data_IF_225152017008
#
_entry.id   IF_225152017008
#
_cell.length_a   1.000
_cell.length_b   1.000
_cell.length_c   1.000
_cell.angle_alpha   90.00
_cell.angle_beta   90.00
_cell.angle_gamma   90.00
#
_symmetry.space_group_name_H-M   'P 1'
#
loop_
_entity.id
_entity.type
_entity.pdbx_description
1 polymer ?
#
# COMPACT_ATOMS: atom_id res chain seq x y z
N UNK A 1 10.36 20.74 -13.90
CA UNK A 1 10.19 19.82 -12.52
C UNK A 1 8.32 19.41 -12.96
N UNK A 2 8.07 18.13 -12.79
CA UNK A 2 6.54 17.95 -12.62
C UNK A 2 5.67 18.29 -12.01
N UNK A 3 4.58 19.04 -12.34
CA UNK A 3 3.70 20.11 -11.49
C UNK A 3 2.82 19.06 -10.89
N UNK A 4 2.77 18.62 -9.72
CA UNK A 4 1.70 18.06 -9.45
C UNK A 4 0.05 18.99 -9.26
N UNK A 5 -1.22 18.10 -9.55
CA UNK A 5 -2.30 18.05 -9.22
C UNK A 5 -3.55 18.02 -8.77
N UNK A 6 -3.89 19.03 -7.82
CA UNK A 6 -5.11 18.20 -7.24
C UNK A 6 -5.89 17.67 -7.44
N UNK A 7 -6.10 15.80 -7.20
CA UNK A 7 -7.70 15.83 -7.54
C UNK A 7 -8.18 15.42 -6.66
N UNK A 8 -8.21 15.66 -4.90
CA UNK A 8 -9.10 15.19 -4.33
C UNK A 8 -8.76 15.62 -2.79
N UNK A 9 -9.23 16.71 -2.43
CA UNK A 9 -8.45 17.97 -1.15
C UNK A 9 -9.52 16.94 0.06
N UNK A 10 -9.46 17.53 1.49
CA UNK A 10 -10.24 17.23 2.05
C UNK A 10 -10.16 15.90 3.28
N UNK A 11 -9.31 14.98 2.86
CA UNK A 11 -9.21 13.96 3.86
C UNK A 11 -8.37 13.63 4.61
N UNK A 12 -8.43 12.71 6.04
CA UNK A 12 -7.64 13.06 6.86
C UNK A 12 -6.50 12.21 6.21
N UNK A 13 -6.61 10.87 6.08
CA UNK A 13 -4.91 10.32 5.40
C UNK A 13 -5.33 9.42 4.92
N UNK A 14 -4.56 9.45 3.61
CA UNK A 14 -5.15 9.11 2.52
C UNK A 14 -4.23 7.35 2.19
N UNK A 15 -4.23 6.26 2.50
CA UNK A 15 -3.67 4.93 2.21
C UNK A 15 -4.00 3.92 1.48
N UNK A 16 -3.09 2.89 0.98
CA UNK A 16 -3.44 1.75 0.03
C UNK A 16 -4.51 2.39 -1.43
N UNK A 17 -3.74 3.47 -2.45
CA UNK A 17 -4.76 3.43 -3.38
C UNK A 17 -4.53 2.31 -4.10
N UNK A 18 -5.85 2.38 -4.93
CA UNK A 18 -5.79 0.85 -6.06
C UNK A 18 -6.18 1.62 -7.37
N UNK A 19 -6.00 1.36 -8.55
CA UNK A 19 -7.23 2.21 -9.60
C UNK A 19 -7.64 0.53 -9.93
N UNK A 20 -9.06 0.65 -9.97
CA UNK A 20 -9.85 -0.46 -10.67
C UNK A 20 -11.09 -0.15 -10.76
N UNK A 21 -11.92 -0.06 -12.27
CA UNK A 21 -13.28 -0.13 -12.75
C UNK A 21 -13.09 1.67 -12.71
N UNK A 22 -12.04 2.32 -13.49
CA UNK A 22 -12.30 3.67 -13.77
C UNK A 22 -12.26 4.45 -12.37
N UNK A 23 -11.70 3.79 -11.26
CA UNK A 23 -11.46 4.82 -9.76
C UNK A 23 -10.83 4.15 -9.32
N UNK A 24 -10.16 5.51 -8.43
CA UNK A 24 -9.01 5.20 -7.60
C UNK A 24 -9.92 4.98 -6.05
N UNK A 25 -9.37 3.79 -6.33
CA UNK A 25 -9.76 3.14 -4.30
C UNK A 25 -8.88 3.88 -3.47
N UNK A 26 -10.00 3.91 -2.55
CA UNK A 26 -8.50 4.16 -0.96
C UNK A 26 -8.70 4.26 0.14
N UNK A 27 -7.96 3.83 1.25
CA UNK A 27 -8.66 4.12 2.70
C UNK A 27 -8.17 5.56 3.15
N UNK A 28 -9.11 6.04 3.79
CA UNK A 28 -9.06 7.19 4.74
C UNK A 28 -8.58 6.74 6.42
N UNK A 29 -7.59 6.73 6.53
CA UNK A 29 -7.49 5.99 7.68
C UNK A 29 -8.16 6.87 8.83
N UNK A 30 -8.28 7.71 9.13
CA UNK A 30 -8.71 8.84 10.84
C UNK A 30 -10.48 8.77 10.01
N UNK A 31 -10.74 9.06 8.35
CA UNK A 31 -11.93 8.87 9.06
C UNK A 31 -12.70 7.30 8.99
N UNK A 32 -11.97 6.58 9.19
CA UNK A 32 -12.38 5.08 9.57
C UNK A 32 -13.13 4.62 7.84
N UNK A 33 -12.61 5.42 7.06
CA UNK A 33 -13.80 4.99 5.77
C UNK A 33 -12.57 4.69 4.24
N UNK A 34 -13.31 3.40 3.49
CA UNK A 34 -12.84 3.53 2.67
C UNK A 34 -13.39 3.75 1.08
N UNK A 35 -12.82 4.54 0.30
CA UNK A 35 -13.32 5.84 -0.56
C UNK A 35 -13.17 5.22 -1.91
N UNK A 36 -13.84 5.61 -3.33
CA UNK A 36 -13.68 5.49 -4.51
C UNK A 36 -13.65 6.94 -5.35
N UNK A 37 -12.85 7.47 -5.63
CA UNK A 37 -12.71 8.23 -6.33
C UNK A 37 -12.69 8.56 -7.96
N UNK A 38 -13.58 9.13 -8.76
CA UNK A 38 -13.35 9.12 -9.84
C UNK A 38 -12.10 10.39 -10.26
N UNK A 39 -12.22 10.40 -11.97
CA UNK A 39 -11.50 11.03 -12.66
C UNK A 39 -11.74 12.51 -12.44
N UNK A 40 -12.37 12.87 -11.90
CA UNK A 40 -13.15 14.23 -11.98
C UNK A 40 -12.86 15.15 -10.47
N UNK A 41 -12.41 13.64 -9.61
CA UNK A 41 -12.38 14.17 -8.10
C UNK A 41 -13.56 14.12 -7.41
N UNK A 42 -14.65 13.42 -7.98
CA UNK A 42 -16.23 13.46 -6.74
C UNK A 42 -15.70 11.79 -6.17
N UNK A 43 -15.77 11.83 -5.09
CA UNK A 43 -15.97 10.74 -4.02
C UNK A 43 -17.01 10.64 -3.63
N UNK A 44 -17.23 8.84 -3.50
CA UNK A 44 -18.00 8.01 -2.81
C UNK A 44 -17.68 7.30 -1.85
N UNK A 45 -18.45 7.14 -1.12
CA UNK A 45 -18.11 6.47 0.49
C UNK A 45 -18.68 4.52 -0.09
N UNK A 46 -17.43 4.05 0.49
CA UNK A 46 -17.66 2.39 -0.01
C UNK A 46 -18.03 1.66 1.67
N UNK A 47 -17.09 1.78 2.50
CA UNK A 47 -17.46 1.29 3.77
C UNK A 47 -16.88 1.83 4.91
N UNK A 48 -17.57 1.58 6.36
CA UNK A 48 -16.52 1.99 7.00
C UNK A 48 -16.22 0.66 7.93
N UNK A 49 -14.76 0.86 8.37
CA UNK A 49 -14.68 0.14 9.06
C UNK A 49 -13.61 0.75 10.51
N UNK A 50 -14.67 0.18 11.59
CA UNK A 50 -13.91 0.97 12.99
C UNK A 50 -12.29 0.65 13.46
N UNK A 51 -11.91 -0.14 13.17
CA UNK A 51 -10.47 -0.43 13.48
C UNK A 51 -9.26 -0.05 12.50
N UNK A 52 -9.76 0.97 11.89
CA UNK A 52 -8.68 2.14 10.47
C UNK A 52 -8.58 1.13 9.44
N UNK A 53 -8.98 1.59 8.38
CA UNK A 53 -8.87 0.88 7.11
C UNK A 53 -7.55 1.30 7.01
N UNK A 54 -7.03 0.17 6.17
CA UNK A 54 -5.39 0.50 5.27
C UNK A 54 -5.32 -0.05 3.79
N UNK A 55 -4.78 -1.83 3.54
CA UNK A 55 -4.30 -1.64 2.20
C UNK A 55 -5.78 -2.75 1.79
N UNK A 56 -5.95 -2.42 0.23
CA UNK A 56 -6.95 -2.89 -0.04
C UNK A 56 -6.54 -3.97 -1.07
N UNK A 57 -7.76 -4.73 -1.63
CA UNK A 57 -7.29 -6.03 -2.82
C UNK A 57 -8.52 -6.87 -2.84
N UNK A 58 -8.82 -7.12 -4.27
CA UNK A 58 -9.99 -8.14 -4.80
C UNK A 58 -9.73 -9.78 -4.93
N UNK A 59 -10.35 -10.34 -4.35
CA UNK A 59 -10.62 -11.57 -4.68
C UNK A 59 -11.02 -11.87 -5.86
N UNK A 60 -10.71 -13.26 -6.37
CA UNK A 60 -11.37 -13.69 -7.89
C UNK A 60 -12.79 -13.69 -8.11
N UNK A 61 -13.35 -13.47 -7.29
CA UNK A 61 -14.94 -13.57 -7.03
C UNK A 61 -15.02 -11.90 -7.40
N UNK A 62 -14.59 -11.29 -7.02
CA UNK A 62 -14.93 -9.40 -7.14
C UNK A 62 -15.14 -8.90 -5.58
N UNK A 63 -15.19 -9.23 -4.57
CA UNK A 63 -15.16 -8.87 -3.35
C UNK A 63 -14.03 -8.55 -3.13
N UNK A 64 -14.23 -7.30 -1.90
CA UNK A 64 -13.41 -6.15 -1.61
C UNK A 64 -12.57 -6.90 -0.26
N UNK A 65 -11.68 -6.94 -0.07
CA UNK A 65 -10.72 -7.37 1.03
C UNK A 65 -10.25 -5.81 1.46
N UNK A 66 -10.33 -5.76 3.20
CA UNK A 66 -10.21 -4.65 3.56
C UNK A 66 -8.37 -4.73 4.94
N UNK A 67 -7.63 -4.23 4.86
CA UNK A 67 -6.97 -4.23 6.15
C UNK A 67 -8.04 -3.58 7.38
N UNK A 68 -8.42 -4.26 8.46
CA UNK A 68 -8.77 -3.86 9.78
C UNK A 68 -6.83 -3.16 10.28
N UNK A 69 -6.39 -2.80 10.60
CA UNK A 69 -4.97 -2.35 11.36
C UNK A 69 -5.26 -2.82 12.53
N UNK A 70 -5.84 -1.67 13.46
CA UNK A 70 -6.08 -1.90 14.83
C UNK A 70 -6.31 -3.28 15.36
N UNK A 71 -7.65 -4.04 14.85
CA UNK A 71 -7.63 -5.50 15.05
C UNK A 71 -7.00 -6.25 14.17
N UNK A 72 -6.22 -6.38 13.65
CA UNK A 72 -5.23 -6.80 12.69
C UNK A 72 -6.12 -8.54 12.26
N UNK A 73 -6.84 -7.82 11.63
CA UNK A 73 -7.82 -8.35 10.87
C UNK A 73 -7.89 -8.10 9.56
N UNK A 74 -7.93 -9.00 8.71
CA UNK A 74 -9.11 -9.17 7.25
C UNK A 74 -10.31 -9.07 7.09
N UNK A 75 -11.00 -7.77 6.37
CA UNK A 75 -11.93 -7.77 6.46
C UNK A 75 -12.50 -8.31 4.98
N UNK A 76 -14.08 -8.94 4.51
CA UNK A 76 -14.50 -9.01 3.04
C UNK A 76 -15.66 -7.92 3.10
N UNK A 77 -15.73 -6.90 2.19
CA UNK A 77 -17.09 -6.80 1.63
C UNK A 77 -17.37 -7.36 -0.11
N UNK A 78 -18.83 -8.05 0.32
CA UNK A 78 -19.06 -8.88 -0.35
C UNK A 78 -20.81 -8.55 -0.16
N UNK A 79 -21.66 -8.31 -1.72
CA UNK A 79 -22.96 -7.60 -1.47
C UNK A 79 -23.46 -6.95 -0.64
N UNK A 80 -22.24 -5.41 -0.11
CA UNK A 80 -22.74 -4.56 0.46
C UNK A 80 -22.05 -4.83 1.97
N UNK A 81 -21.93 -6.08 2.04
CA UNK A 81 -22.01 -6.78 3.43
C UNK A 81 -20.81 -6.73 4.11
N UNK A 82 -20.33 -5.83 4.69
CA UNK A 82 -18.54 -5.92 5.81
C UNK A 82 -18.71 -7.10 6.74
N UNK A 83 -18.12 -8.34 6.53
CA UNK A 83 -17.80 -8.95 7.29
C UNK A 83 -16.08 -9.61 7.65
N UNK A 84 -15.71 -10.30 8.92
CA UNK A 84 -14.79 -10.60 9.24
C UNK A 84 -14.36 -11.62 7.91
N UNK A 85 -12.84 -11.65 7.27
CA UNK A 85 -12.43 -12.77 7.01
C UNK A 85 -11.24 -13.40 7.41
N UNK A 86 -10.43 -12.77 8.07
CA UNK A 86 -9.17 -13.89 8.46
C UNK A 86 -8.87 -12.90 9.91
N UNK A 87 -8.58 -13.40 11.22
CA UNK A 87 -7.72 -12.86 12.05
C UNK A 87 -6.28 -13.41 11.95
N UNK A 88 -5.58 -12.02 11.84
CA UNK A 88 -4.41 -11.95 11.49
C UNK A 88 -3.41 -12.19 12.96
N UNK A 89 -4.16 -11.80 14.11
CA UNK A 89 -4.03 -11.32 14.81
C UNK A 89 -2.74 -12.41 16.36
N UNK A 90 -2.86 -13.43 15.46
CA UNK A 90 -1.61 -14.75 15.69
C UNK A 90 -0.17 -14.46 15.29
N UNK A 91 -0.05 -13.85 14.31
CA UNK A 91 1.03 -13.93 13.39
C UNK A 91 1.65 -12.19 13.34
N UNK A 92 0.52 -11.44 12.90
CA UNK A 92 1.15 -10.10 13.28
C UNK A 92 1.34 -9.19 14.49
N UNK A 93 2.73 -8.77 14.45
CA UNK A 93 2.95 -8.33 15.99
C UNK A 93 2.64 -6.91 16.04
N UNK A 94 2.10 -6.46 15.31
CA UNK A 94 1.59 -5.18 15.61
C UNK A 94 0.53 -4.43 14.86
N UNK A 95 0.06 -3.12 14.44
CA UNK A 95 -1.29 -2.99 13.91
C UNK A 95 -0.67 -3.32 12.28
N UNK A 96 -1.70 -3.96 11.64
CA UNK A 96 -1.38 -4.23 10.28
C UNK A 96 -1.31 -3.02 9.55
N UNK A 97 -0.99 -3.25 8.33
CA UNK A 97 -0.55 -2.25 7.02
C UNK A 97 -1.03 -2.11 5.86
N UNK A 98 -0.55 -2.16 4.51
CA UNK A 98 -0.66 -2.23 3.53
C UNK A 98 -0.60 -3.78 2.87
N UNK A 99 -0.89 -4.11 2.15
CA UNK A 99 -1.36 -5.71 1.67
C UNK A 99 -1.44 -5.61 -0.37
N UNK A 100 -1.04 -6.62 -0.14
CA UNK A 100 -1.32 -7.02 -2.03
C UNK A 100 -2.12 -8.57 -2.19
N UNK A 101 -2.78 -8.10 -2.81
CA UNK A 101 -3.96 -9.66 -3.59
C UNK A 101 -2.79 -10.38 -5.07
N UNK A 102 -2.81 -11.74 -4.45
CA UNK A 102 -2.35 -11.89 -5.89
C UNK A 102 -3.83 -12.68 -6.97
N UNK A 103 -2.93 -12.90 -7.96
CA UNK A 103 -4.58 -13.46 -8.72
C UNK A 103 -5.48 -14.78 -8.49
N UNK A 104 -4.68 -15.66 -7.72
CA UNK A 104 -5.09 -16.65 -7.35
C UNK A 104 -5.90 -16.36 -5.56
N UNK A 105 -6.04 -15.29 -5.08
CA UNK A 105 -6.43 -15.04 -4.07
C UNK A 105 -6.16 -15.00 -2.71
N UNK A 106 -4.61 -15.28 -3.16
CA UNK A 106 -3.80 -15.19 -1.94
C UNK A 106 -3.42 -13.40 -1.40
N UNK A 107 -3.47 -12.98 -0.08
CA UNK A 107 -3.50 -12.05 0.98
C UNK A 107 -2.13 -11.64 1.30
N UNK A 108 -1.08 -10.88 1.13
CA UNK A 108 0.72 -10.86 1.39
C UNK A 108 -0.12 -9.27 2.37
N UNK A 109 0.21 -8.94 3.33
CA UNK A 109 -0.25 -8.26 3.98
C UNK A 109 1.24 -8.07 5.36
N UNK A 110 1.07 -6.60 5.47
CA UNK A 110 2.33 -6.30 6.30
C UNK A 110 2.04 -5.60 7.27
N UNK A 111 2.58 -5.74 8.38
CA UNK A 111 2.30 -4.80 9.83
C UNK A 111 3.32 -3.94 10.38
N UNK A 112 2.88 -2.83 11.50
CA UNK A 112 4.01 -2.23 11.90
C UNK A 112 5.29 -2.60 12.88
N UNK A 113 4.90 -4.45 13.25
CA UNK A 113 6.44 -4.85 14.22
C UNK A 113 5.81 -4.27 15.80
N UNK A 114 5.44 -2.71 16.15
CA UNK A 114 5.72 -2.50 17.10
C UNK A 114 4.61 -0.66 17.06
N UNK A 115 4.71 -0.60 17.85
CA UNK A 115 4.00 0.80 18.43
C UNK A 115 5.25 1.83 18.00
N UNK A 116 5.27 2.64 16.82
CA UNK A 116 6.17 3.16 16.78
C UNK A 116 5.77 4.77 17.19
N UNK A 117 4.56 5.22 17.46
CA UNK A 117 4.06 6.22 18.36
C UNK A 117 4.20 6.06 19.55
N UNK A 118 4.82 5.41 20.47
CA UNK A 118 5.46 4.88 21.68
C UNK A 118 6.60 5.14 21.81
N UNK A 119 7.07 5.37 23.05
CA UNK A 119 8.83 4.75 23.10
C UNK A 119 9.36 3.80 23.13
N UNK A 120 8.64 2.97 22.34
CA UNK A 120 9.02 1.13 22.55
C UNK A 120 9.73 1.48 21.63
N UNK A 121 10.95 0.44 22.09
CA UNK A 121 12.11 -0.11 20.87
C UNK A 121 11.76 -0.74 19.51
N UNK A 122 12.56 -0.66 18.55
CA UNK A 122 12.03 -0.75 16.85
C UNK A 122 12.29 -2.18 17.11
N UNK A 123 10.91 -3.02 16.84
CA UNK A 123 11.27 -4.54 16.38
C UNK A 123 10.74 -4.55 14.99
N UNK A 124 11.63 -5.93 14.63
CA UNK A 124 10.71 -6.25 13.38
C UNK A 124 9.39 -7.06 13.67
N UNK A 125 8.86 -6.77 11.90
CA UNK A 125 7.54 -7.27 12.14
C UNK A 125 7.80 -8.61 11.07
N UNK A 126 6.72 -9.19 11.57
CA UNK A 126 5.97 -10.63 10.33
C UNK A 126 5.29 -10.18 9.00
N UNK A 127 5.48 -10.83 7.98
CA UNK A 127 4.93 -10.61 6.62
C UNK A 127 3.88 -12.13 7.28
N UNK A 128 2.37 -11.77 6.88
CA UNK A 128 1.45 -12.57 6.81
C UNK A 128 0.49 -12.80 5.47
N UNK A 129 0.85 -14.24 5.29
CA UNK A 129 -0.14 -14.89 4.44
C UNK A 129 -1.76 -15.02 4.59
N UNK A 130 -2.70 -14.58 4.17
CA UNK A 130 -3.80 -15.58 3.84
C UNK A 130 -4.82 -15.74 2.67
N UNK A 131 -4.46 -17.36 2.91
CA UNK A 131 -5.58 -18.10 1.41
C UNK A 131 -6.38 -18.02 0.95
N UNK A 132 -7.30 -18.19 0.05
CA UNK A 132 -8.66 -18.47 -0.57
C UNK A 132 -9.53 -18.80 0.90
N UNK A 133 -8.72 -20.17 1.33
CA UNK A 133 -9.71 -20.94 2.38
C UNK A 133 -9.50 -20.16 3.77
N UNK A 134 -9.29 -19.10 3.99
CA UNK A 134 -9.46 -17.93 5.19
C UNK A 134 -8.18 -18.43 6.04
N UNK A 135 -7.08 -19.48 5.91
CA UNK A 135 -5.76 -19.62 6.68
C UNK A 135 -4.88 -18.72 7.02
N UNK A 136 -4.71 -18.55 7.29
CA UNK A 136 -3.36 -17.82 8.18
C UNK A 136 -2.01 -18.24 8.51
N UNK A 137 -1.12 -17.64 7.81
CA UNK A 137 0.25 -18.26 7.65
C UNK A 137 1.26 -17.70 7.89
N UNK A 138 2.55 -17.23 8.62
CA UNK A 138 3.53 -16.64 8.21
C UNK A 138 4.20 -17.34 7.09
N UNK A 139 4.32 -15.88 6.28
CA UNK A 139 4.95 -16.11 5.29
C UNK A 139 6.38 -15.70 4.85
N UNK A 140 6.77 -14.43 6.05
CA UNK A 140 8.26 -14.25 6.30
C UNK A 140 8.66 -13.65 7.84
N UNK A 141 8.89 -13.33 7.99
CA UNK A 141 9.95 -12.65 9.08
C UNK A 141 11.18 -11.85 9.45
N UNK A 142 11.13 -11.10 10.39
CA UNK A 142 12.46 -9.92 10.59
C UNK A 142 12.71 -9.15 9.36
N UNK A 143 11.33 -8.52 9.09
CA UNK A 143 11.19 -7.26 8.36
C UNK A 143 10.92 -6.41 9.30
N UNK A 144 11.96 -5.32 8.43
CA UNK A 144 11.71 -3.81 9.07
C UNK A 144 10.58 -2.75 8.98
N UNK A 145 9.40 -2.94 9.43
CA UNK A 145 8.20 -2.16 8.94
C UNK A 145 7.92 -2.36 7.36
N UNK A 146 7.20 -3.29 7.44
CA UNK A 146 6.84 -3.69 5.61
C UNK A 146 5.43 -2.97 5.37
N UNK A 147 5.58 -2.24 4.52
CA UNK A 147 4.54 -1.56 3.71
C UNK A 147 4.08 -1.52 2.78
N UNK A 148 4.22 -0.84 1.39
CA UNK A 148 3.73 -0.96 0.23
C UNK A 148 4.24 -2.27 -0.02
N UNK A 149 3.47 -3.00 -1.12
CA UNK A 149 3.58 -4.45 -1.76
C UNK A 149 3.05 -4.35 -3.34
N UNK A 150 4.19 -5.01 -4.41
CA UNK A 150 3.25 -5.53 -5.19
C UNK A 150 3.67 -7.26 -6.01
N UNK A 151 3.06 -6.93 -6.48
CA UNK A 151 3.62 -8.73 -7.45
C UNK A 151 3.72 -8.22 -8.56
N UNK A 152 4.41 -8.96 -9.06
CA UNK A 152 4.98 -8.77 -10.64
C UNK A 152 3.71 -9.18 -11.98
N UNK A 153 3.50 -9.01 -13.07
CA UNK A 153 2.74 -9.35 -13.99
C UNK A 153 2.38 -10.91 -13.77
N UNK A 154 3.56 -11.30 -13.83
CA UNK A 154 3.79 -13.09 -14.46
C UNK A 154 3.31 -13.46 -12.59
N UNK A 155 2.97 -13.12 -11.80
CA UNK A 155 2.38 -13.45 -10.59
C UNK A 155 3.41 -14.86 -9.55
N UNK A 156 4.66 -14.44 -10.00
CA UNK A 156 5.96 -14.98 -10.07
C UNK A 156 6.85 -14.20 -8.57
N UNK A 157 6.79 -13.10 -8.37
CA UNK A 157 7.51 -12.06 -7.48
C UNK A 157 7.30 -11.25 -7.01
N UNK A 158 7.23 -11.50 -5.18
CA UNK A 158 6.38 -10.55 -4.41
C UNK A 158 7.60 -9.52 -3.93
N UNK A 159 7.10 -7.72 -4.01
CA UNK A 159 8.51 -7.14 -3.56
C UNK A 159 7.82 -6.33 -2.36
N UNK A 160 8.48 -5.80 -1.52
CA UNK A 160 7.64 -5.35 -0.16
C UNK A 160 8.62 -4.00 0.25
N UNK A 161 8.15 -3.15 0.66
CA UNK A 161 9.19 -1.63 0.99
C UNK A 161 8.79 -1.96 2.30
N UNK A 162 10.63 -1.76 2.91
CA UNK A 162 10.74 -1.79 4.23
C UNK A 162 10.77 -0.91 4.57
N UNK A 163 10.02 0.22 5.05
CA UNK A 163 10.42 1.34 5.49
C UNK A 163 11.91 1.74 6.68
N UNK A 164 11.46 1.51 7.35
CA UNK A 164 12.58 1.17 8.32
C UNK A 164 14.11 0.46 7.73
N UNK A 165 13.97 -0.45 6.50
CA UNK A 165 14.99 -0.97 6.50
C UNK A 165 15.66 -0.22 5.22
N UNK A 166 15.54 0.79 4.56
CA UNK A 166 15.55 1.82 3.55
C UNK A 166 15.83 0.80 1.93
N UNK A 167 15.00 -0.03 2.13
CA UNK A 167 14.91 -1.10 0.86
C UNK A 167 13.86 -1.44 0.37
N UNK A 168 13.62 -2.08 -0.81
CA UNK A 168 13.01 -3.16 -0.96
C UNK A 168 13.42 -4.17 -1.66
N UNK A 169 12.72 -5.29 -0.78
CA UNK A 169 12.71 -6.63 -0.46
C UNK A 169 12.15 -7.23 -1.46
N UNK A 170 12.34 -8.17 -2.12
CA UNK A 170 11.68 -9.06 -2.79
C UNK A 170 12.09 -10.78 -2.85
N UNK A 171 10.49 -11.70 -2.90
CA UNK A 171 10.80 -13.03 -2.98
C UNK A 171 10.02 -13.76 -4.26
N UNK A 172 10.44 -15.07 -4.77
CA UNK A 172 9.77 -15.50 -5.45
C UNK A 172 8.39 -16.61 -4.87
N UNK A 173 7.26 -16.31 -5.71
CA UNK A 173 6.29 -16.78 -5.38
C UNK A 173 6.33 -18.44 -5.76
N UNK A 174 6.21 -19.60 -4.89
CA UNK A 174 5.87 -20.80 -5.04
C UNK A 174 4.22 -20.89 -5.74
N UNK A 175 4.00 -21.77 -6.02
CA UNK A 175 2.87 -22.32 -6.51
C UNK A 175 1.77 -22.68 -5.59
N UNK A 176 2.08 -22.55 -4.04
CA UNK A 176 1.48 -22.99 -3.32
C UNK A 176 1.42 -21.95 -2.50
N UNK A 177 1.73 -20.14 -2.98
CA UNK A 177 1.73 -19.00 -2.05
C UNK A 177 3.38 -18.88 -0.81
N UNK A 178 3.79 -20.19 -1.32
CA UNK A 178 5.61 -19.98 -0.18
C UNK A 178 5.80 -18.87 -0.58
N UNK A 179 6.81 -17.96 -0.15
CA UNK A 179 8.03 -17.41 -0.31
C UNK A 179 9.38 -17.66 -0.41
N UNK A 180 9.92 -17.73 -1.32
CA UNK A 180 11.52 -18.16 -1.22
C UNK A 180 12.61 -17.46 -1.86
N UNK A 181 13.59 -17.43 -1.72
CA UNK A 181 14.87 -17.00 -2.21
C UNK A 181 14.62 -15.21 -2.10
N UNK A 182 14.44 -14.93 -0.32
CA UNK A 182 14.59 -13.79 -0.05
C UNK A 182 15.84 -13.04 -0.83
N UNK A 183 15.51 -11.99 -0.83
CA UNK A 183 16.73 -11.11 -1.64
C UNK A 183 16.30 -9.60 -1.58
N UNK A 184 17.36 -8.51 -1.24
CA UNK A 184 17.34 -7.21 -2.14
C UNK A 184 17.12 -7.37 -3.30
N UNK A 185 15.62 -6.24 -3.41
CA UNK A 185 15.19 -5.95 -4.80
C UNK A 185 16.18 -4.61 -4.80
N UNK A 186 15.98 -3.98 -4.02
CA UNK A 186 16.87 -2.38 -4.40
C UNK A 186 17.51 -1.77 -2.97
N UNK A 187 18.28 -1.36 -2.96
CA UNK A 187 18.79 -0.51 -1.69
C UNK A 187 18.68 0.24 -2.10
N UNK A 188 17.99 1.37 -1.55
CA UNK A 188 17.41 3.24 -1.40
C UNK A 188 18.11 3.86 -0.54
N UNK A 189 19.19 3.28 0.19
CA UNK A 189 19.90 4.45 1.08
C UNK A 189 19.38 5.26 1.87
N UNK A 190 18.82 6.56 1.26
CA UNK A 190 18.24 7.55 2.62
C UNK A 190 16.98 7.66 2.34
N UNK A 191 16.07 6.84 1.55
CA UNK A 191 14.80 7.10 1.05
C UNK A 191 13.97 6.11 1.99
N UNK A 192 12.85 6.31 2.54
CA UNK A 192 12.22 5.40 3.40
C UNK A 192 10.79 5.49 2.95
N UNK A 193 10.74 4.19 1.82
CA UNK A 193 9.73 3.65 1.58
C UNK A 193 8.40 3.14 2.32
N UNK A 194 7.29 4.10 1.61
CA UNK A 194 5.81 3.86 2.18
C UNK A 194 5.33 2.87 0.82
N UNK A 195 4.05 3.26 0.17
CA UNK A 195 3.14 2.77 -0.57
C UNK A 195 4.04 2.92 -1.88
N UNK A 196 3.46 1.54 -2.29
CA UNK A 196 4.42 1.48 -3.91
C UNK A 196 3.77 1.18 -4.87
N UNK A 197 3.98 1.12 -6.30
CA UNK A 197 3.28 0.64 -7.22
C UNK A 197 4.36 0.38 -8.33
N UNK A 198 4.29 -0.50 -9.57
CA UNK A 198 4.98 -0.99 -10.35
C UNK A 198 4.51 -0.55 -12.00
N UNK A 199 5.24 -0.45 -12.74
CA UNK A 199 5.47 -0.48 -14.00
C UNK A 199 5.98 -1.05 -14.66
N UNK A 200 5.32 -0.81 -16.14
CA UNK A 200 5.87 -1.88 -17.35
C UNK A 200 6.79 -1.98 -17.73
N UNK A 201 7.93 -1.44 -17.23
CA UNK A 201 9.29 -1.58 -17.47
C UNK A 201 9.98 -2.09 -16.51
N UNK A 202 8.80 -2.61 -15.17
CA UNK A 202 8.95 -3.76 -14.35
C UNK A 202 10.02 -2.33 -13.11
N UNK A 203 9.91 -1.62 -13.40
CA UNK A 203 10.15 -0.05 -12.04
C UNK A 203 9.44 0.01 -10.71
N UNK A 204 9.28 0.54 -9.98
CA UNK A 204 8.63 0.88 -9.10
C UNK A 204 8.41 1.98 -8.41
N UNK A 205 7.63 2.84 -8.46
CA UNK A 205 7.13 4.11 -8.05
C UNK A 205 7.28 3.76 -6.33
N UNK A 206 7.93 4.62 -5.11
CA UNK A 206 8.29 4.61 -4.23
C UNK A 206 7.73 5.51 -3.78
N UNK A 207 6.68 6.14 -2.82
CA UNK A 207 6.49 7.34 -2.25
C UNK A 207 7.27 7.41 -0.96
N UNK A 208 7.95 8.82 -0.30
CA UNK A 208 8.34 9.01 0.63
C UNK A 208 8.34 9.73 1.25
N UNK A 209 7.87 9.40 2.80
CA UNK A 209 7.05 10.68 3.34
C UNK A 209 7.85 11.32 4.03
N UNK A 210 9.16 11.25 4.43
CA UNK A 210 10.30 12.17 5.32
C UNK A 210 10.97 12.99 3.60
N UNK A 211 11.24 12.85 2.52
CA UNK A 211 11.84 13.37 1.80
C UNK A 211 11.12 14.19 0.92
N UNK A 212 9.57 13.77 1.10
CA UNK A 212 8.35 14.52 0.61
C UNK A 212 8.36 14.30 -0.97
N UNK A 213 8.61 13.44 -1.46
CA UNK A 213 8.74 13.25 -2.60
C UNK A 213 8.38 11.55 -3.31
N UNK A 214 7.93 11.23 -3.93
CA UNK A 214 7.64 9.64 -4.99
C UNK A 214 8.96 9.51 -6.26
N UNK A 215 9.60 8.55 -5.79
CA UNK A 215 10.69 8.38 -6.64
C UNK A 215 10.50 6.77 -7.69
N UNK A 216 11.03 6.90 -8.76
CA UNK A 216 10.79 5.71 -9.76
C UNK A 216 12.16 5.09 -9.80
N UNK A 217 12.44 3.51 -9.44
CA UNK A 217 13.68 2.88 -8.60
C UNK A 217 12.99 1.78 -10.03
N UNK A 218 14.39 1.33 -10.12
CA UNK A 218 14.70 0.27 -11.26
C UNK A 218 15.43 -1.08 -10.05
N UNK A 219 15.36 -2.22 -10.35
CA UNK A 219 15.79 -3.23 -9.75
C UNK A 219 17.16 -3.27 -9.40
N UNK A 220 17.49 -3.33 -8.49
CA UNK A 220 19.21 -2.57 -8.03
C UNK A 220 19.46 -1.48 -7.88
N UNK A 221 18.47 -0.48 -7.35
CA UNK A 221 18.25 0.60 -6.58
C UNK A 221 18.36 2.23 -7.83
N UNK A 222 18.90 1.90 -8.98
CA UNK A 222 18.81 3.10 -9.94
C UNK A 222 17.57 3.78 -9.69
N UNK A 223 17.59 5.45 -9.27
CA UNK A 223 16.40 6.33 -9.42
C UNK A 223 16.26 6.95 -10.61
N UNK A 224 15.55 6.99 -11.32
CA UNK A 224 14.97 7.12 -12.35
C UNK A 224 14.60 8.61 -13.20
N UNK A 225 13.32 8.97 -11.89
CA UNK A 225 12.30 9.98 -11.93
C UNK A 225 12.68 10.48 -10.20
N UNK A 226 12.50 11.56 -9.84
CA UNK A 226 11.96 12.08 -8.46
C UNK A 226 10.91 12.95 -8.58
N UNK A 227 9.97 13.16 -8.08
CA UNK A 227 8.16 13.96 -8.44
C UNK A 227 8.56 14.15 -6.41
N UNK A 228 8.73 16.03 -6.31
CA UNK A 228 8.46 16.47 -4.99
C UNK A 228 7.26 16.45 -4.79
N UNK A 229 6.43 16.43 -3.78
CA UNK A 229 5.42 16.69 -3.42
C UNK A 229 5.45 17.72 -2.28
N UNK A 230 6.15 18.43 -2.27
CA UNK A 230 6.76 20.15 -1.56
C UNK A 230 6.68 20.06 -0.15
N UNK A 231 5.70 20.41 0.44
CA UNK A 231 5.82 20.67 1.78
C UNK A 231 4.99 19.42 2.73
N UNK A 232 4.34 18.47 1.41
CA UNK A 232 3.50 17.37 2.44
C UNK A 232 4.54 15.97 1.70
N UNK A 233 4.56 15.11 2.86
CA UNK A 233 4.62 14.34 3.01
C UNK A 233 4.19 12.86 1.64
N UNK A 234 4.79 12.16 0.89
CA UNK A 234 4.06 10.97 0.19
C UNK A 234 4.05 10.12 1.01
N UNK A 235 2.77 9.17 1.02
CA UNK A 235 2.77 8.44 1.94
C UNK A 235 2.37 7.06 0.69
N UNK A 236 1.56 6.94 -0.02
CA UNK A 236 1.27 6.23 -1.22
C UNK A 236 1.48 6.75 -2.37
N UNK A 237 1.42 5.59 -3.35
CA UNK A 237 1.47 5.85 -4.73
C UNK A 237 0.32 4.77 -5.77
N UNK A 238 0.18 5.57 -6.55
CA UNK A 238 -0.81 4.34 -7.65
C UNK A 238 -0.73 4.80 -9.24
N UNK A 239 -0.46 3.86 -10.09
CA UNK A 239 -0.79 4.36 -11.37
C UNK A 239 -2.02 3.52 -11.96
N UNK A 240 -2.41 4.80 -12.22
CA UNK A 240 -4.12 5.07 -12.68
C UNK A 240 -4.28 5.35 -14.12
N UNK A 241 -5.53 5.89 -14.54
CA UNK A 241 -6.68 6.28 -15.65
C UNK A 241 -6.45 5.43 -16.35
N UNK A 242 -7.27 5.76 -17.81
CA UNK A 242 -7.70 5.07 -19.19
C UNK A 242 -6.53 4.62 -19.17
N UNK A 243 -5.45 4.95 -19.46
CA UNK A 243 -3.94 4.92 -20.23
C UNK A 243 -3.14 4.31 -18.83
N UNK A 244 -3.29 4.01 -17.96
CA UNK A 244 -2.36 3.95 -16.54
C UNK A 244 -0.88 4.63 -16.38
N UNK A 245 -0.92 5.72 -17.27
CA UNK A 245 -0.22 6.64 -17.08
C UNK A 245 -0.25 7.56 -16.25
N UNK A 246 -1.33 7.73 -15.32
CA UNK A 246 -1.66 8.80 -14.25
C UNK A 246 -1.04 8.19 -12.93
N UNK A 247 0.11 8.80 -12.21
CA UNK A 247 0.92 8.41 -11.20
C UNK A 247 -0.69 9.28 -10.16
N UNK A 248 -1.10 8.80 -9.32
CA UNK A 248 -1.44 9.34 -7.93
C UNK A 248 -0.89 9.26 -7.04
N UNK A 249 -0.97 10.19 -5.84
CA UNK A 249 -0.37 9.99 -5.06
C UNK A 249 -0.84 10.60 -3.85
N UNK A 250 -1.40 9.47 -2.18
CA UNK A 250 -1.37 10.57 -1.51
C UNK A 250 -0.82 11.03 -0.62
N UNK A 251 -1.02 12.29 0.15
CA UNK A 251 -0.19 13.48 0.49
C UNK A 251 -0.84 13.70 1.63
N UNK A 252 -0.37 14.20 2.70
CA UNK A 252 -0.61 14.95 4.08
C UNK A 252 0.67 15.38 4.46
N UNK A 253 0.49 16.82 5.54
CA UNK A 253 1.60 17.36 6.12
C UNK A 253 2.36 16.68 7.16
N UNK A 254 1.54 15.12 7.52
CA UNK A 254 2.48 14.26 8.57
C UNK A 254 1.28 13.07 9.05
N UNK A 255 1.93 12.41 9.28
CA UNK A 255 1.16 11.09 10.17
C UNK A 255 0.90 10.90 11.67
N UNK A 256 0.36 9.79 11.86
CA UNK A 256 0.33 9.80 13.62
C UNK A 256 -1.36 10.79 13.92
N UNK A 257 -1.24 10.72 15.08
CA UNK A 257 -2.65 11.44 16.12
C UNK A 257 -2.51 12.88 15.71
N UNK A 258 -1.87 13.60 15.05
CA UNK A 258 -1.48 14.75 14.36
C UNK A 258 -2.78 14.74 13.46
N UNK A 259 -2.51 14.11 12.44
CA UNK A 259 -3.22 13.77 11.43
C UNK A 259 -4.56 13.37 11.24
N UNK A 260 -5.27 13.15 12.66
CA UNK A 260 -6.76 12.87 13.03
C UNK A 260 -7.13 14.22 13.58
N UNK A 261 -6.52 14.90 13.56
CA UNK A 261 -7.08 16.29 13.93
C UNK A 261 -7.83 17.31 12.72
N UNK A 262 -7.29 16.84 11.61
CA UNK A 262 -8.17 17.96 10.75
C UNK A 262 -7.86 16.88 9.24
N UNK A 263 -8.73 17.51 8.13
CA UNK A 263 -9.09 16.35 6.94
C UNK A 263 -7.39 17.71 6.04
N UNK A 264 -6.52 17.07 6.53
CA UNK A 264 -5.15 17.93 5.24
C UNK A 264 -4.44 17.13 4.30
N UNK A 265 -5.44 15.87 4.23
CA UNK A 265 -4.44 14.97 3.00
C UNK A 265 -5.20 15.26 1.73
N UNK A 266 -4.44 14.89 0.88
CA UNK A 266 -4.98 15.00 -0.79
C UNK A 266 -4.72 14.10 -1.34
N UNK A 267 -4.95 14.02 -2.46
CA UNK A 267 -5.07 13.07 -3.48
C UNK A 267 -4.44 13.83 -4.64
N UNK A 268 -3.04 13.66 -4.96
CA UNK A 268 -2.22 14.83 -6.01
C UNK A 268 -2.15 13.50 -7.05
N UNK A 269 -1.61 13.94 -8.40
CA UNK A 269 -1.40 13.70 -9.31
C UNK A 269 -0.91 14.21 -10.68
N UNK A 270 0.51 13.25 -11.63
CA UNK A 270 0.93 13.67 -12.75
C UNK A 270 0.61 12.85 -14.00
N UNK A 271 1.15 13.38 -14.93
CA UNK A 271 1.28 12.16 -15.81
C UNK A 271 2.66 11.70 -15.64
N UNK A 272 2.87 10.37 -15.90
CA UNK A 272 4.21 9.86 -16.35
C UNK A 272 3.97 8.79 -17.65
N UNK A 273 5.35 8.92 -18.56
CA UNK A 273 5.42 8.31 -19.43
C UNK A 273 5.28 6.69 -19.57
N UNK A 274 5.56 5.92 -18.49
CA UNK A 274 5.54 4.70 -18.62
C UNK A 274 3.99 4.22 -17.71
N UNK A 275 3.12 3.13 -18.33
CA UNK A 275 1.72 2.93 -17.66
C UNK A 275 2.12 1.50 -16.81
N UNK A 276 1.02 1.71 -15.65
CA UNK A 276 1.14 1.00 -14.67
C UNK A 276 1.02 -0.86 -14.94
N UNK A 277 1.57 -1.57 -14.05
CA UNK A 277 1.32 -2.85 -14.52
C UNK A 277 1.44 -4.09 -13.07
N UNK A 278 0.96 -4.53 -12.80
CA UNK A 278 1.12 -5.82 -11.69
C UNK A 278 -0.34 -6.08 -10.95
N UNK A 279 0.03 -6.03 -9.50
CA UNK A 279 -0.69 -6.19 -8.80
C UNK A 279 0.05 -5.34 -7.30
N UNK A 280 -0.43 -4.20 -6.90
CA UNK A 280 -2.13 -3.71 -6.85
C UNK A 280 -2.79 -3.34 -7.78
#
# INVERSE_FOLDING_TARGET
>A
MTKLKILLDGIYFGEGPRWRDGYLWLSDFYAHEVLKVDPNGNRSHVATVSGQPSGLGWLPDGSLLIVSMKDRKLLQLADGTLSEYADMSSIATWHCNDMVVSEDGRAYVGNFGYDHYSEQEEKTANLVRVDLDRSVHLADSGLKFPNGSVITPDGKTLVVGETRGNRLTAWDIASDGTLLNRRIWADLGKNFPDGICLDEEGAIWVADPRLKETIRVKQGGEVTHRISTNDYGSFACMLGGEDRKTLYICTAPGSGPNAAEAPKGRIEYCRVDIPGTGLP
#
